data_IF_110411938441
#
_entry.id   IF_110411938441
#
_cell.length_a   1.000
_cell.length_b   1.000
_cell.length_c   1.000
_cell.angle_alpha   90.00
_cell.angle_beta   90.00
_cell.angle_gamma   90.00
#
_symmetry.space_group_name_H-M   'P 1'
#
loop_
_entity.id
_entity.type
_entity.pdbx_description
1 polymer ?
#
# COMPACT_ATOMS: atom_id res chain seq x y z
N UNK A 1 38.46 16.00 31.25
CA UNK A 1 37.20 16.28 30.36
C UNK A 1 37.65 15.13 29.41
N UNK A 2 36.30 13.77 29.71
CA UNK A 2 36.44 12.57 28.56
C UNK A 2 35.02 12.59 27.95
N UNK A 3 35.38 12.88 26.61
CA UNK A 3 33.94 12.72 25.72
C UNK A 3 33.39 11.38 25.60
N UNK A 4 32.48 10.93 26.41
CA UNK A 4 32.11 9.70 25.85
C UNK A 4 30.91 10.10 24.71
N UNK A 5 30.88 10.24 23.61
CA UNK A 5 30.78 10.36 21.98
C UNK A 5 29.68 8.98 22.18
N UNK A 6 28.77 8.57 23.14
CA UNK A 6 28.00 7.43 23.16
C UNK A 6 26.65 8.09 21.78
N UNK A 7 27.47 6.83 21.03
CA UNK A 7 27.10 6.88 19.48
C UNK A 7 25.33 5.98 19.48
N UNK A 8 24.37 7.12 19.09
CA UNK A 8 22.92 6.87 18.95
C UNK A 8 22.89 5.44 18.46
N UNK A 9 22.80 4.22 18.94
CA UNK A 9 22.62 2.94 18.04
C UNK A 9 21.31 3.11 17.58
N UNK A 10 21.72 3.10 16.09
CA UNK A 10 21.16 2.57 15.34
C UNK A 10 20.69 1.26 15.56
N UNK A 11 19.80 0.38 16.10
CA UNK A 11 19.20 -0.47 16.73
C UNK A 11 19.15 -1.31 15.16
N UNK A 12 20.95 -1.83 15.06
CA UNK A 12 20.82 -2.99 13.71
C UNK A 12 19.92 -3.94 13.85
N UNK A 13 18.87 -3.78 12.95
CA UNK A 13 17.99 -4.76 12.60
C UNK A 13 18.88 -6.08 12.05
N UNK A 14 18.37 -7.09 12.95
CA UNK A 14 18.85 -7.95 12.67
C UNK A 14 18.01 -9.01 11.91
N UNK A 15 19.09 -10.08 10.71
CA UNK A 15 18.22 -10.84 9.89
C UNK A 15 17.02 -11.44 10.04
N UNK A 16 16.62 -12.01 11.36
CA UNK A 16 15.73 -13.04 11.69
C UNK A 16 14.12 -11.53 11.42
N UNK A 17 14.80 -10.16 11.59
CA UNK A 17 13.28 -9.33 12.13
C UNK A 17 13.49 -8.95 10.42
N UNK A 18 14.52 -8.81 9.42
CA UNK A 18 14.70 -8.68 8.05
C UNK A 18 13.56 -10.22 7.34
N UNK A 19 13.86 -10.81 7.43
CA UNK A 19 13.48 -12.35 7.06
C UNK A 19 11.93 -12.21 7.64
N UNK A 20 11.58 -12.29 8.78
CA UNK A 20 10.26 -11.93 9.50
C UNK A 20 9.22 -11.44 8.96
N UNK A 21 9.77 -9.72 8.12
CA UNK A 21 9.19 -8.65 7.55
C UNK A 21 9.09 -8.86 6.02
N UNK A 22 9.82 -9.77 5.39
CA UNK A 22 9.75 -10.26 4.26
C UNK A 22 8.87 -11.36 3.92
N UNK A 23 8.64 -12.30 4.75
CA UNK A 23 7.31 -13.09 5.41
C UNK A 23 5.90 -12.70 5.35
N UNK A 24 6.11 -11.81 6.17
CA UNK A 24 4.68 -10.70 5.92
C UNK A 24 4.15 -10.24 5.08
N UNK A 25 5.24 -9.66 4.60
CA UNK A 25 5.41 -9.04 2.69
C UNK A 25 4.34 -10.16 2.20
N UNK A 26 5.27 -11.07 1.78
CA UNK A 26 4.53 -12.10 0.88
C UNK A 26 3.30 -12.30 1.18
N UNK A 27 2.78 -12.63 2.48
CA UNK A 27 1.39 -13.10 2.65
C UNK A 27 0.49 -11.79 2.37
N UNK A 28 0.82 -10.76 2.81
CA UNK A 28 -0.05 -9.68 2.70
C UNK A 28 -0.12 -9.42 0.64
N UNK A 29 0.55 -9.56 -0.06
CA UNK A 29 0.50 -9.52 -1.30
C UNK A 29 -0.30 -10.62 -2.43
N UNK A 30 -1.00 -10.19 -2.61
CA UNK A 30 -1.54 -11.06 -3.71
C UNK A 30 -1.07 -11.78 -4.57
N UNK A 31 -0.13 -11.26 -5.51
CA UNK A 31 0.93 -11.53 -6.76
C UNK A 31 2.15 -12.29 -6.23
N UNK A 32 2.38 -12.00 -4.97
CA UNK A 32 3.60 -12.80 -4.37
C UNK A 32 3.16 -14.00 -3.87
N UNK A 33 1.82 -14.05 -3.35
CA UNK A 33 1.06 -15.50 -3.07
C UNK A 33 1.01 -16.59 -4.40
N UNK A 34 0.53 -15.70 -5.63
CA UNK A 34 0.42 -16.54 -6.90
C UNK A 34 1.59 -17.06 -7.49
N UNK A 35 2.48 -15.80 -7.69
CA UNK A 35 3.64 -16.50 -8.20
C UNK A 35 4.31 -17.10 -6.66
N UNK A 36 3.98 -18.26 -6.31
CA UNK A 36 4.99 -18.82 -5.82
C UNK A 36 6.22 -19.64 -5.84
N UNK A 37 7.25 -18.46 -6.19
CA UNK A 37 8.96 -18.66 -6.07
C UNK A 37 9.70 -18.69 -5.15
N UNK A 38 9.67 -19.97 -4.43
CA UNK A 38 9.97 -20.74 -2.93
C UNK A 38 11.71 -19.98 -2.91
N UNK A 39 11.81 -18.75 -3.92
CA UNK A 39 13.19 -18.26 -3.93
C UNK A 39 13.49 -16.94 -4.57
N UNK A 40 12.60 -15.76 -3.96
CA UNK A 40 12.45 -14.61 -4.58
C UNK A 40 13.36 -14.08 -2.93
N UNK A 41 14.25 -13.10 -3.34
CA UNK A 41 15.31 -12.41 -3.05
C UNK A 41 14.94 -11.43 -1.92
N UNK A 42 14.88 -11.38 -0.29
CA UNK A 42 14.50 -9.59 0.24
C UNK A 42 14.21 -9.01 -0.74
N UNK A 43 15.22 -8.68 -1.35
CA UNK A 43 14.89 -7.13 -2.03
C UNK A 43 13.60 -7.14 -3.19
N UNK A 44 13.89 -8.43 -4.16
CA UNK A 44 12.70 -8.81 -4.66
C UNK A 44 11.49 -8.47 -4.12
N UNK A 45 11.06 -9.07 -2.88
CA UNK A 45 10.00 -9.30 -2.61
C UNK A 45 9.60 -7.66 -2.21
N UNK A 46 10.62 -6.67 -1.61
CA UNK A 46 10.14 -5.29 -1.42
C UNK A 46 9.97 -4.38 -2.12
N UNK A 47 10.82 -4.85 -3.50
CA UNK A 47 10.59 -4.31 -5.09
C UNK A 47 9.05 -4.80 -4.84
N UNK A 48 8.44 -6.11 -5.40
CA UNK A 48 7.28 -6.34 -5.49
C UNK A 48 6.04 -5.63 -4.38
N UNK A 49 6.54 -5.28 -3.41
CA UNK A 49 5.63 -4.86 -2.19
C UNK A 49 5.27 -3.68 -2.97
N UNK A 50 6.36 -2.69 -3.21
CA UNK A 50 6.66 -0.96 -3.44
C UNK A 50 5.54 -0.85 -4.68
N UNK A 51 5.75 -1.54 -5.78
CA UNK A 51 4.79 -2.03 -7.08
C UNK A 51 3.32 -2.15 -6.79
N UNK A 52 3.19 -3.05 -6.15
CA UNK A 52 2.10 -3.29 -5.57
C UNK A 52 1.10 -2.11 -4.99
N UNK A 53 1.70 -1.72 -4.31
CA UNK A 53 1.52 -0.05 -2.96
C UNK A 53 1.37 0.77 -4.31
N UNK A 54 2.12 1.20 -5.15
CA UNK A 54 1.83 2.35 -6.42
C UNK A 54 1.12 1.66 -7.49
N UNK A 55 0.79 0.83 -7.75
CA UNK A 55 -0.59 0.41 -8.43
C UNK A 55 -1.83 0.58 -7.64
N UNK A 56 -1.98 0.23 -6.26
CA UNK A 56 -3.14 0.08 -5.62
C UNK A 56 -3.58 1.51 -5.08
N UNK A 57 -2.50 2.62 -5.45
CA UNK A 57 -2.68 3.96 -4.95
C UNK A 57 -3.27 4.38 -6.29
N UNK A 58 -2.85 3.82 -7.68
CA UNK A 58 -3.16 4.59 -8.87
C UNK A 58 -4.03 4.38 -8.83
N UNK A 59 -5.12 2.57 -8.82
CA UNK A 59 -6.49 1.97 -8.68
C UNK A 59 -7.15 3.13 -8.10
N UNK A 60 -6.69 3.16 -6.51
CA UNK A 60 -8.09 3.84 -5.81
C UNK A 60 -7.77 5.61 -6.52
N UNK A 61 -6.63 6.14 -7.03
CA UNK A 61 -6.96 7.61 -7.61
C UNK A 61 -7.90 7.37 -9.23
N UNK A 62 -7.86 6.31 -9.59
CA UNK A 62 -8.59 6.40 -10.93
C UNK A 62 -10.08 6.14 -10.81
N UNK A 63 -10.15 5.45 -9.83
CA UNK A 63 -11.44 5.13 -8.98
C UNK A 63 -12.11 6.36 -8.59
N UNK A 64 -11.34 7.08 -7.81
CA UNK A 64 -11.58 7.92 -7.17
C UNK A 64 -11.94 9.48 -8.00
N UNK A 65 -11.28 9.55 -9.43
CA UNK A 65 -11.76 10.77 -10.07
C UNK A 65 -12.72 10.01 -10.93
N UNK A 66 -12.71 8.64 -11.22
CA UNK A 66 -14.28 8.09 -12.28
C UNK A 66 -15.33 8.32 -10.74
N UNK A 67 -15.08 8.43 -9.62
CA UNK A 67 -16.87 8.69 -9.07
C UNK A 67 -16.87 9.93 -8.64
N UNK A 68 -15.64 10.95 -8.74
CA UNK A 68 -16.08 12.13 -8.73
C UNK A 68 -16.79 12.56 -10.44
N UNK A 69 -16.39 12.32 -11.21
CA UNK A 69 -17.11 12.44 -12.47
C UNK A 69 -18.44 11.91 -12.27
N UNK A 70 -18.92 10.47 -12.20
CA UNK A 70 -20.19 10.25 -12.14
C UNK A 70 -20.50 11.04 -11.03
N UNK A 71 -20.31 11.58 -10.09
CA UNK A 71 -21.05 12.41 -9.03
C UNK A 71 -21.50 13.83 -9.47
N UNK A 72 -20.47 14.29 -10.46
CA UNK A 72 -20.68 15.69 -11.15
C UNK A 72 -21.35 15.57 -12.46
N UNK A 73 -21.33 14.21 -12.99
CA UNK A 73 -22.21 13.40 -14.20
C UNK A 73 -24.01 13.64 -13.24
N UNK A 74 -24.65 12.96 -12.94
CA UNK A 74 -25.49 13.12 -12.09
C UNK A 74 -25.97 14.35 -12.06
N UNK A 75 -27.23 14.77 -12.65
CA UNK A 75 -27.56 16.30 -13.19
C UNK A 75 -28.10 16.05 -11.73
N UNK A 76 -27.56 17.67 -10.83
CA UNK A 76 -29.07 18.09 -9.60
C UNK A 76 -30.06 18.08 -9.35
N UNK A 77 -30.70 18.11 -10.50
CA UNK A 77 -32.06 17.79 -10.68
C UNK A 77 -33.07 17.33 -10.74
N UNK A 78 -32.25 15.71 -10.29
CA UNK A 78 -33.07 14.68 -10.10
C UNK A 78 -33.31 14.22 -9.14
N UNK A 79 -34.30 13.78 -8.34
CA UNK A 79 -34.31 13.29 -7.02
C UNK A 79 -33.52 11.71 -6.33
N UNK A 80 -33.35 11.35 -7.09
CA UNK A 80 -32.30 10.38 -7.59
C UNK A 80 -30.51 10.86 -6.96
N UNK A 81 -30.24 11.41 -7.85
CA UNK A 81 -28.98 12.08 -7.27
C UNK A 81 -28.88 12.41 -5.84
N UNK A 82 -29.96 12.80 -4.73
CA UNK A 82 -29.81 12.80 -3.88
C UNK A 82 -29.43 11.60 -2.75
N UNK A 83 -30.48 10.73 -3.52
CA UNK A 83 -30.62 9.43 -2.72
C UNK A 83 -29.01 8.84 -2.66
N UNK A 84 -28.40 8.80 -4.02
CA UNK A 84 -27.18 8.55 -4.54
C UNK A 84 -25.92 8.81 -3.48
N UNK A 85 -26.14 10.59 -3.04
CA UNK A 85 -25.10 11.35 -2.50
C UNK A 85 -25.10 10.72 -0.96
N UNK A 86 -26.51 10.57 -0.85
CA UNK A 86 -26.76 9.97 0.92
C UNK A 86 -26.50 8.43 1.35
N UNK A 87 -26.52 7.72 0.08
CA UNK A 87 -25.48 6.35 0.09
C UNK A 87 -23.74 6.48 0.25
N UNK A 88 -23.03 7.36 -0.10
CA UNK A 88 -21.94 7.38 -0.55
C UNK A 88 -21.31 8.59 0.76
N UNK A 89 -21.98 9.06 1.41
CA UNK A 89 -21.72 9.89 2.86
C UNK A 89 -22.17 8.82 3.86
#
# INVERSE_FOLDING_TARGET
MSGRRSGSGVSSISDDQITHLVFKLQQLIPELCARRSHKASASKVLQETSDYIRNLHKEVEDLSDRLSQLLASIDTDNDQAAIVRSLLM
#
